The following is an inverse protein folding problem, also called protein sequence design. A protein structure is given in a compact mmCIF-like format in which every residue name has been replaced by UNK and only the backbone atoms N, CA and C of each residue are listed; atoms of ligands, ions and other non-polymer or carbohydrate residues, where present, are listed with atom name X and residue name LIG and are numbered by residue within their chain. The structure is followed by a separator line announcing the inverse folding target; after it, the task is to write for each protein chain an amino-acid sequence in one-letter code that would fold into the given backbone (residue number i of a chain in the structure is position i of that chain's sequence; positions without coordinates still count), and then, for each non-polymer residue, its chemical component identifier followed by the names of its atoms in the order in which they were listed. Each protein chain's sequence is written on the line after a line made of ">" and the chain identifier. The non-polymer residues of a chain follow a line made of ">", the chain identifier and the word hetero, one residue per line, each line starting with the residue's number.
data_IF_824097508204
#
_entry.id   IF_824097508204
#
_cell.length_a   1.000
_cell.length_b   1.000
_cell.length_c   1.000
_cell.angle_alpha   90.00
_cell.angle_beta   90.00
_cell.angle_gamma   90.00
#
_symmetry.space_group_name_H-M   'P 1'
#
loop_
_entity.id
_entity.type
_entity.pdbx_description
1 polymer ?
#
# COMPACT_ATOMS: atom_id res chain seq x y z
N UNK A 1 21.92 -15.41 4.05
CA UNK A 1 20.77 -15.63 3.09
C UNK A 1 20.43 -13.95 2.79
N UNK A 2 20.40 -13.79 1.21
CA UNK A 2 20.53 -12.36 0.61
C UNK A 2 19.21 -12.94 -0.10
N UNK A 3 18.37 -11.92 0.05
CA UNK A 3 16.91 -12.24 -0.31
C UNK A 3 15.93 -10.53 -0.61
N UNK A 4 15.36 -11.21 -2.21
CA UNK A 4 15.13 -10.07 -2.82
C UNK A 4 13.50 -10.17 -2.40
N UNK A 5 13.04 -8.60 -2.02
CA UNK A 5 11.43 -8.56 -1.91
C UNK A 5 11.16 -7.22 -2.95
N UNK A 6 10.10 -7.89 -3.76
CA UNK A 6 9.92 -7.21 -5.10
C UNK A 6 8.19 -6.51 -4.68
N UNK A 7 8.27 -4.99 -4.79
CA UNK A 7 6.46 -4.31 -5.11
C UNK A 7 7.15 -2.93 -6.00
N UNK A 8 6.56 -3.29 -7.29
CA UNK A 8 7.25 -2.55 -8.34
C UNK A 8 5.74 -1.54 -8.54
N UNK A 9 4.82 -1.28 -7.55
CA UNK A 9 4.11 -0.25 -7.98
C UNK A 9 4.31 1.19 -7.59
N UNK A 10 3.52 2.36 -6.66
CA UNK A 10 3.73 3.21 -6.32
C UNK A 10 4.11 3.70 -4.79
N UNK A 11 4.59 4.81 -3.92
CA UNK A 11 4.76 4.84 -2.79
C UNK A 11 4.05 4.27 -2.23
N UNK A 12 2.80 4.45 -1.91
CA UNK A 12 1.50 3.46 -1.10
C UNK A 12 1.75 2.06 -0.59
N UNK A 13 2.38 1.81 -2.34
CA UNK A 13 2.13 -0.10 -2.06
C UNK A 13 2.86 -0.07 -1.43
N UNK A 14 4.32 0.53 -1.84
CA UNK A 14 5.60 0.08 -1.61
C UNK A 14 6.01 0.22 0.62
N UNK A 15 4.78 1.12 0.76
CA UNK A 15 4.92 1.37 2.47
C UNK A 15 3.97 0.32 2.86
N UNK A 16 2.81 -0.03 1.87
CA UNK A 16 2.08 -1.89 2.48
C UNK A 16 2.89 -2.98 2.34
N UNK A 17 3.98 -2.39 1.96
CA UNK A 17 4.81 -3.74 2.09
C UNK A 17 6.01 -3.47 3.26
N UNK A 18 5.74 -3.03 4.23
CA UNK A 18 6.59 -2.78 5.08
C UNK A 18 6.56 -3.93 6.38
N UNK A 19 5.36 -4.43 6.69
CA UNK A 19 5.58 -5.65 7.47
C UNK A 19 5.98 -6.69 7.16
N UNK A 20 5.48 -7.14 5.79
CA UNK A 20 6.33 -8.57 5.13
C UNK A 20 7.94 -8.22 4.71
N UNK A 21 8.27 -6.67 4.46
CA UNK A 21 10.32 -6.52 4.18
C UNK A 21 10.19 -6.69 6.14
N UNK A 22 9.51 -6.38 6.83
CA UNK A 22 10.47 -6.09 8.50
C UNK A 22 10.16 -7.84 9.17
N UNK A 23 9.77 -8.30 8.21
CA UNK A 23 9.34 -10.37 8.33
C UNK A 23 10.61 -10.54 7.61
N UNK A 24 11.53 -10.43 6.40
CA UNK A 24 12.33 -11.09 5.80
C UNK A 24 13.44 -10.57 6.46
N UNK A 25 13.51 -9.26 7.03
CA UNK A 25 14.67 -8.74 7.64
C UNK A 25 15.23 -9.21 9.22
N UNK A 26 14.15 -10.10 9.88
CA UNK A 26 14.96 -10.84 10.82
C UNK A 26 15.24 -12.21 10.67
N UNK A 27 15.32 -12.33 9.51
CA UNK A 27 16.09 -13.64 8.80
C UNK A 27 17.16 -13.55 7.95
N UNK A 28 17.10 -12.55 7.19
CA UNK A 28 17.46 -12.67 5.72
C UNK A 28 19.05 -11.80 6.43
N UNK A 29 20.39 -11.94 6.18
CA UNK A 29 21.71 -10.80 6.27
C UNK A 29 21.33 -9.69 5.57
N UNK A 30 20.31 -9.73 4.45
CA UNK A 30 20.62 -8.25 3.63
C UNK A 30 18.89 -9.19 2.58
N UNK A 31 18.41 -7.13 2.77
CA UNK A 31 17.21 -7.86 2.40
C UNK A 31 17.49 -6.50 1.26
N UNK A 32 16.84 -6.51 -0.01
CA UNK A 32 17.30 -5.80 -1.15
C UNK A 32 15.66 -5.45 -1.59
N UNK A 33 14.79 -4.56 -1.67
CA UNK A 33 13.90 -4.10 -2.24
C UNK A 33 13.73 -3.59 -4.30
N UNK A 34 13.59 -4.66 -5.23
CA UNK A 34 12.99 -4.19 -6.44
C UNK A 34 11.89 -3.29 -6.23
N UNK A 35 11.73 -1.83 -7.06
CA UNK A 35 10.68 -1.34 -7.20
C UNK A 35 10.75 -0.66 -8.36
N UNK A 36 9.66 -0.05 -8.77
CA UNK A 36 9.82 1.08 -10.13
C UNK A 36 10.02 2.33 -9.32
N UNK A 37 10.61 3.30 -10.30
CA UNK A 37 10.65 4.46 -9.79
C UNK A 37 10.15 5.69 -9.08
N UNK A 38 8.59 4.95 -9.14
CA UNK A 38 7.24 5.99 -8.33
C UNK A 38 7.62 5.34 -7.00
N UNK A 39 8.01 4.19 -6.63
CA UNK A 39 7.63 3.66 -5.38
C UNK A 39 9.24 3.83 -4.94
N UNK A 40 10.41 4.15 -5.01
CA UNK A 40 11.64 4.53 -5.08
C UNK A 40 11.91 5.67 -3.70
N UNK A 41 11.02 6.30 -3.62
CA UNK A 41 11.62 7.11 -2.69
C UNK A 41 10.59 6.70 -0.85
N UNK A 42 9.97 5.97 -0.87
CA UNK A 42 9.09 4.86 -0.16
C UNK A 42 10.17 3.90 -0.16
N UNK A 43 10.72 3.14 -0.99
CA UNK A 43 11.84 2.20 -0.41
C UNK A 43 13.01 2.74 0.42
N UNK A 44 13.27 3.58 -0.09
CA UNK A 44 14.60 4.07 0.50
C UNK A 44 13.95 4.58 2.25
N UNK A 45 12.90 4.95 2.55
CA UNK A 45 12.57 4.63 4.00
C UNK A 45 11.89 3.78 4.31
N UNK A 46 11.78 2.22 4.10
CA UNK A 46 11.41 1.03 4.64
C UNK A 46 12.02 0.95 5.54
N UNK A 47 11.81 0.57 6.85
CA UNK A 47 12.98 -0.02 7.97
C UNK A 47 13.23 -2.11 7.53
N UNK A 48 14.59 -2.23 7.82
CA UNK A 48 14.75 -3.30 7.38
C UNK A 48 15.32 -3.50 5.63
N UNK A 49 15.25 -2.78 4.84
CA UNK A 49 15.72 -2.37 3.29
C UNK A 49 17.33 -2.09 3.78
N UNK A 50 18.33 -2.93 3.02
CA UNK A 50 19.62 -2.64 3.08
C UNK A 50 20.13 -2.08 1.47
N UNK A 51 19.21 -2.59 0.82
CA UNK A 51 19.60 -1.84 -0.98
C UNK A 51 18.40 -1.94 -1.76
N UNK A 52 18.32 -1.21 -2.65
CA UNK A 52 17.48 -1.00 -3.26
C UNK A 52 17.57 -1.42 -5.29
N UNK A 53 16.93 -2.01 -5.72
CA UNK A 53 17.07 -2.10 -7.17
C UNK A 53 15.89 -1.27 -7.52
N UNK A 54 16.61 -0.45 -8.69
CA UNK A 54 14.86 0.36 -9.70
C UNK A 54 14.88 0.17 -10.64
N UNK A 55 13.48 -0.30 -11.04
CA UNK A 55 13.43 -1.06 -12.13
C UNK A 55 11.73 -0.60 -12.55
N UNK A 56 12.37 -0.01 -14.02
CA UNK A 56 10.71 0.19 -14.57
C UNK A 56 10.16 -0.64 -15.26
N UNK A 57 8.84 -1.43 -14.44
CA UNK A 57 8.34 -2.50 -14.96
C UNK A 57 7.67 -2.06 -16.19
N UNK A 58 7.58 -2.64 -17.59
CA UNK A 58 6.81 -2.22 -18.76
C UNK A 58 5.35 -2.90 -18.85
N UNK A 59 5.21 -4.17 -17.63
CA UNK A 59 3.60 -4.45 -17.49
C UNK A 59 2.96 -4.17 -15.60
N UNK A 60 3.59 -2.94 -15.51
CA UNK A 60 2.91 -2.53 -13.83
C UNK A 60 3.31 -1.67 -14.56
N UNK A 61 4.11 -0.74 -14.27
CA UNK A 61 4.26 0.94 -14.71
C UNK A 61 2.78 1.47 -15.65
N UNK A 62 2.02 2.34 -15.11
CA UNK A 62 1.35 3.33 -15.82
C UNK A 62 1.88 3.70 -17.42
N UNK A 63 2.67 4.47 -17.40
CA UNK A 63 3.46 4.74 -18.51
C UNK A 63 4.06 3.69 -19.45
N UNK A 64 3.57 3.47 -20.12
CA UNK A 64 3.82 2.49 -21.27
C UNK A 64 4.90 2.15 -21.62
N UNK A 65 5.74 1.43 -21.54
CA UNK A 65 7.33 1.33 -22.35
C UNK A 65 7.69 0.52 -23.13
N UNK A 66 8.29 0.49 -24.35
CA UNK A 66 8.39 -0.74 -24.76
C UNK A 66 9.34 -1.99 -23.83
N UNK A 67 9.63 -3.33 -23.75
CA UNK A 67 10.52 -4.04 -23.67
C UNK A 67 11.66 -4.01 -24.37
N UNK A 68 12.72 -3.57 -23.86
CA UNK A 68 14.30 -3.35 -24.78
C UNK A 68 14.96 -4.14 -24.08
N UNK A 69 15.31 -5.24 -24.31
CA UNK A 69 16.53 -6.50 -24.66
C UNK A 69 17.38 -5.79 -23.64
N UNK A 70 18.38 -4.74 -24.06
CA UNK A 70 19.23 -4.27 -22.76
C UNK A 70 19.00 -3.69 -21.72
N UNK A 71 17.98 -3.05 -21.36
CA UNK A 71 17.14 -3.46 -19.98
C UNK A 71 16.50 -4.67 -18.93
N UNK A 72 16.76 -5.50 -19.83
CA UNK A 72 16.16 -6.81 -19.70
C UNK A 72 17.40 -7.28 -19.00
N UNK A 73 19.07 -6.99 -20.14
CA UNK A 73 19.97 -7.98 -20.00
C UNK A 73 20.71 -7.76 -18.54
N UNK A 74 20.21 -5.72 -18.63
CA UNK A 74 20.74 -4.97 -17.30
C UNK A 74 20.17 -5.61 -15.67
N UNK A 75 18.98 -5.67 -16.07
CA UNK A 75 18.34 -6.28 -14.99
C UNK A 75 18.57 -7.22 -14.49
N UNK A 76 18.36 -8.76 -15.43
CA UNK A 76 18.91 -9.79 -14.78
C UNK A 76 19.92 -9.72 -14.19
N UNK A 77 21.25 -9.09 -14.81
CA UNK A 77 22.89 -9.10 -14.20
C UNK A 77 22.88 -7.97 -13.03
N UNK A 78 21.91 -7.19 -12.48
CA UNK A 78 21.49 -6.82 -11.00
C UNK A 78 20.62 -7.71 -10.30
N UNK A 79 20.00 -8.55 -10.73
CA UNK A 79 19.34 -9.48 -10.05
C UNK A 79 20.01 -10.87 -9.81
N UNK A 80 21.26 -11.33 -9.69
CA UNK A 80 22.12 -12.45 -9.89
C UNK A 80 22.63 -12.48 -7.87
N UNK A 81 22.78 -13.67 -7.74
CA UNK A 81 23.38 -13.69 -6.17
C UNK A 81 22.24 -13.72 -4.85
N UNK A 82 21.12 -13.82 -5.45
CA UNK A 82 19.70 -13.90 -4.44
C UNK A 82 19.91 -15.34 -4.10
N UNK A 83 19.55 -15.61 -2.77
CA UNK A 83 19.03 -17.14 -2.54
C UNK A 83 17.60 -17.12 -2.69
N UNK A 84 16.66 -15.94 -2.83
CA UNK A 84 15.45 -16.51 -2.43
C UNK A 84 14.78 -15.04 -2.88
N UNK A 85 13.74 -15.04 -3.59
CA UNK A 85 12.85 -14.08 -4.63
C UNK A 85 11.60 -13.89 -3.79
N UNK A 86 10.90 -12.71 -3.30
CA UNK A 86 9.45 -12.73 -2.91
C UNK A 86 8.91 -11.98 -3.58
N UNK A 87 8.12 -12.32 -5.11
CA UNK A 87 7.03 -11.35 -5.14
C UNK A 87 5.68 -10.81 -4.89
N UNK A 88 5.86 -9.46 -4.15
CA UNK A 88 4.44 -9.18 -3.75
C UNK A 88 3.56 -8.21 -4.72
N UNK A 89 3.13 -8.72 -5.39
CA UNK A 89 2.00 -8.62 -6.79
C UNK A 89 0.75 -7.81 -6.32
N UNK A 90 0.30 -6.69 -6.51
CA UNK A 90 -1.01 -6.56 -6.48
C UNK A 90 -2.31 -7.43 -7.22
N UNK A 91 -3.38 -7.43 -6.36
CA UNK A 91 -4.18 -8.91 -6.83
C UNK A 91 -4.53 -9.01 -8.44
N UNK A 92 -4.28 -8.46 -9.26
CA UNK A 92 -4.44 -7.79 -10.65
C UNK A 92 -3.41 -8.24 -11.41
N UNK A 93 -2.48 -8.15 -10.65
CA UNK A 93 -0.64 -8.19 -11.65
C UNK A 93 -0.03 -10.22 -11.17
N UNK A 94 0.44 -10.26 -12.63
CA UNK A 94 0.55 -11.53 -12.84
C UNK A 94 2.32 -11.23 -11.68
N UNK A 95 2.69 -12.67 -10.93
CA UNK A 95 4.47 -12.69 -10.74
C UNK A 95 5.79 -13.47 -11.90
N UNK A 96 4.80 -13.59 -13.02
CA UNK A 96 5.25 -14.74 -13.51
C UNK A 96 6.38 -13.87 -14.57
N UNK A 97 6.32 -12.71 -15.17
CA UNK A 97 7.31 -12.10 -15.40
C UNK A 97 8.47 -11.34 -14.81
N UNK A 98 8.02 -11.28 -14.00
CA UNK A 98 9.45 -11.55 -13.25
C UNK A 98 10.40 -12.29 -12.75
N UNK A 99 9.44 -13.46 -12.21
CA UNK A 99 9.65 -14.90 -12.04
C UNK A 99 10.83 -15.60 -12.77
N UNK A 100 10.32 -15.16 -14.06
CA UNK A 100 10.95 -15.38 -14.91
C UNK A 100 12.27 -14.45 -15.56
N UNK A 101 12.45 -13.68 -15.05
CA UNK A 101 13.65 -12.74 -15.01
C UNK A 101 14.74 -13.40 -13.77
N UNK A 102 14.23 -13.31 -13.25
CA UNK A 102 14.79 -14.24 -11.81
C UNK A 102 15.32 -15.44 -11.98
N UNK A 103 14.67 -16.25 -12.61
CA UNK A 103 14.77 -17.80 -13.50
C UNK A 103 16.57 -17.53 -14.19
N UNK A 104 16.07 -16.82 -14.89
CA UNK A 104 17.21 -16.16 -15.87
C UNK A 104 18.59 -15.56 -14.93
N UNK A 105 18.52 -14.80 -14.13
CA UNK A 105 18.98 -14.34 -12.51
C UNK A 105 19.77 -15.30 -12.22
N UNK A 106 19.45 -16.65 -12.14
CA UNK A 106 19.76 -17.94 -11.70
C UNK A 106 19.73 -17.93 -10.36
N UNK A 107 18.33 -17.57 -9.88
CA UNK A 107 17.50 -17.26 -8.62
C UNK A 107 16.86 -18.63 -7.98
N UNK A 108 17.39 -19.27 -6.88
CA UNK A 108 16.92 -20.76 -6.55
C UNK A 108 15.88 -21.27 -6.05
N UNK A 109 15.61 -19.60 -5.25
CA UNK A 109 13.79 -20.19 -4.58
C UNK A 109 13.08 -18.89 -5.26
N UNK A 110 11.79 -19.15 -5.49
CA UNK A 110 11.26 -17.73 -5.81
C UNK A 110 9.89 -18.27 -5.30
N UNK A 111 8.86 -17.24 -4.38
CA UNK A 111 8.08 -17.31 -4.08
C UNK A 111 6.69 -15.82 -4.38
N UNK A 112 5.63 -16.09 -4.97
CA UNK A 112 4.87 -15.16 -5.55
C UNK A 112 3.34 -15.20 -4.93
N UNK A 113 2.59 -13.79 -5.22
CA UNK A 113 1.26 -14.31 -5.04
C UNK A 113 0.52 -13.92 -6.35
N UNK A 114 0.04 -15.21 -6.40
CA UNK A 114 -0.65 -15.25 -7.97
C UNK A 114 -2.00 -16.07 -8.24
N UNK A 115 -2.51 -16.04 -9.25
CA UNK A 115 -3.91 -17.50 -9.32
C UNK A 115 -3.73 -17.53 -10.34
N UNK A 116 -2.63 -17.37 -11.31
CA UNK A 116 -2.30 -18.75 -12.94
C UNK A 116 -1.24 -19.63 -12.58
N UNK A 117 -1.16 -20.39 -13.07
CA UNK A 117 -0.56 -21.79 -13.17
C UNK A 117 0.99 -21.35 -13.36
N UNK A 118 2.37 -21.18 -12.25
CA UNK A 118 3.38 -20.81 -12.70
C UNK A 118 4.40 -22.06 -13.35
N UNK A 119 3.88 -23.05 -12.91
CA UNK A 119 4.74 -23.85 -13.24
C UNK A 119 6.00 -24.02 -12.61
N UNK A 120 7.67 -23.95 -13.40
CA UNK A 120 8.69 -24.17 -12.75
C UNK A 120 8.73 -23.03 -12.12
N UNK A 121 8.20 -21.76 -12.77
CA UNK A 121 9.03 -20.38 -12.39
C UNK A 121 8.70 -20.03 -10.46
N UNK A 122 7.87 -20.64 -10.06
CA UNK A 122 7.88 -20.42 -8.58
C UNK A 122 7.81 -21.72 -8.14
N UNK A 123 8.74 -21.62 -6.95
CA UNK A 123 8.60 -22.94 -5.84
C UNK A 123 7.51 -22.67 -4.80
N UNK A 124 7.06 -21.46 -4.37
CA UNK A 124 5.87 -21.11 -3.90
C UNK A 124 4.83 -20.30 -4.24
N UNK A 125 3.70 -20.67 -4.71
CA UNK A 125 2.46 -19.91 -5.48
C UNK A 125 1.76 -19.87 -3.83
N UNK A 126 1.54 -18.18 -3.55
CA UNK A 126 0.62 -18.05 -2.74
C UNK A 126 -0.29 -17.60 -3.19
N UNK A 127 -1.86 -17.93 -2.86
CA UNK A 127 -3.08 -17.73 -3.24
C UNK A 127 -4.10 -16.86 -2.08
N UNK A 128 -3.73 -15.45 -2.19
CA UNK A 128 -4.57 -14.59 -0.93
C UNK A 128 -5.55 -14.64 -1.08
N UNK A 129 -6.43 -14.15 0.37
CA UNK A 129 -7.47 -14.02 0.29
C UNK A 129 -8.12 -12.81 -0.37
N UNK A 130 -9.37 -12.46 -1.02
CA UNK A 130 -9.63 -11.53 -1.09
C UNK A 130 -10.14 -10.29 -0.55
N UNK A 131 -10.38 -10.17 0.43
CA UNK A 131 -10.81 -9.32 1.73
C UNK A 131 -10.08 -9.02 2.96
N UNK A 132 -8.62 -9.08 2.57
CA UNK A 132 -7.59 -9.09 3.53
C UNK A 132 -6.83 -8.15 3.28
N UNK A 133 -6.61 -7.02 4.47
CA UNK A 133 -5.93 -5.90 4.11
C UNK A 133 -4.41 -6.27 2.95
N UNK A 134 -4.03 -5.61 2.39
CA UNK A 134 -2.98 -5.46 1.53
C UNK A 134 -1.33 -5.84 2.60
N UNK A 135 -1.08 -5.23 3.22
CA UNK A 135 0.16 -5.67 4.37
C UNK A 135 0.21 -6.65 4.83
N UNK A 136 -1.34 -7.50 5.09
CA UNK A 136 -1.18 -8.77 5.48
C UNK A 136 -1.30 -9.43 4.66
N UNK A 137 -1.95 -9.49 3.77
CA UNK A 137 -1.72 -10.28 2.34
C UNK A 137 -0.32 -10.71 1.62
N UNK A 138 0.48 -9.44 1.90
CA UNK A 138 2.14 -10.13 1.51
C UNK A 138 2.68 -10.20 2.63
N UNK A 139 2.50 -10.03 3.69
CA UNK A 139 2.81 -10.88 5.01
C UNK A 139 2.11 -12.54 5.06
N UNK A 140 1.06 -12.84 4.84
CA UNK A 140 0.92 -14.21 4.74
C UNK A 140 1.58 -14.94 3.83
N UNK A 141 2.31 -14.43 2.25
CA UNK A 141 3.13 -15.24 1.64
C UNK A 141 4.67 -15.02 2.20
N UNK A 142 4.90 -14.15 2.53
CA UNK A 142 6.42 -14.31 3.10
C UNK A 142 6.26 -15.21 4.93
N UNK A 143 5.12 -15.45 5.54
CA UNK A 143 5.42 -16.33 6.39
C UNK A 143 4.78 -18.07 6.16
N UNK A 144 4.52 -17.96 4.92
CA UNK A 144 4.29 -19.29 3.76
C UNK A 144 5.69 -19.46 3.40
N UNK A 145 6.82 -18.87 3.64
CA UNK A 145 8.04 -18.66 2.90
C UNK A 145 9.09 -19.18 4.21
N UNK A 146 8.50 -19.34 5.02
CA UNK A 146 8.71 -19.63 6.67
C UNK A 146 9.76 -18.20 7.06
N UNK A 147 9.05 -17.11 6.93
CA UNK A 147 9.93 -15.84 7.81
C UNK A 147 8.76 -15.36 8.95
N UNK A 148 8.63 -15.15 9.58
CA UNK A 148 7.68 -15.52 10.86
C UNK A 148 7.46 -13.56 10.88
N UNK A 149 5.96 -13.67 11.12
CA UNK A 149 5.22 -12.52 11.22
C UNK A 149 6.03 -11.45 12.33
N UNK A 150 6.64 -10.00 12.41
CA UNK A 150 6.72 -9.44 13.29
C UNK A 150 5.41 -9.16 14.52
N UNK A 151 6.22 -8.84 15.65
CA UNK A 151 4.63 -8.92 16.74
C UNK A 151 3.83 -7.47 16.92
N UNK A 152 4.56 -6.45 15.51
CA UNK A 152 3.88 -5.38 15.24
C UNK A 152 3.84 -5.36 13.79
N UNK A 153 2.22 -5.54 12.87
CA UNK A 153 2.51 -5.35 11.64
C UNK A 153 1.79 -3.71 11.49
N UNK A 154 1.90 -3.17 12.08
CA UNK A 154 1.87 -1.75 11.46
C UNK A 154 2.59 -1.36 10.31
N UNK A 155 1.76 -0.32 9.27
CA UNK A 155 3.27 0.12 8.57
C UNK A 155 4.24 1.15 9.42
N UNK A 156 5.30 1.18 8.93
CA UNK A 156 6.26 1.78 9.66
C UNK A 156 7.50 2.08 8.20
N UNK A 157 7.92 4.13 8.79
CA UNK A 157 9.36 4.30 8.18
C UNK A 157 10.43 4.32 9.16
N UNK A 158 11.57 4.53 8.73
CA UNK A 158 12.75 4.87 8.93
C UNK A 158 13.33 5.90 9.71
N UNK A 159 13.81 5.82 10.84
CA UNK A 159 14.15 7.57 11.35
C UNK A 159 15.54 7.60 11.45
N UNK A 160 16.32 8.62 11.54
CA UNK A 160 15.53 9.94 12.12
C UNK A 160 14.54 10.75 10.72
N UNK A 161 13.29 11.12 11.09
CA UNK A 161 12.88 12.35 10.03
C UNK A 161 13.11 13.50 10.22
N UNK A 162 13.42 14.20 9.17
CA UNK A 162 13.76 15.78 9.30
C UNK A 162 12.38 16.43 10.49
N UNK A 163 13.75 17.44 11.00
CA UNK A 163 12.90 18.74 11.33
C UNK A 163 12.23 19.33 10.33
N UNK A 164 11.01 20.00 10.81
CA UNK A 164 10.02 20.60 10.30
C UNK A 164 9.56 21.58 10.69
N UNK A 165 9.85 22.33 12.21
CA UNK A 165 9.45 22.88 12.66
C UNK A 165 9.78 24.16 12.25
N UNK A 166 10.37 24.63 10.91
CA UNK A 166 10.43 25.78 10.62
C UNK A 166 9.67 26.18 9.27
N UNK A 167 8.77 25.02 9.19
CA UNK A 167 7.78 25.18 8.04
C UNK A 167 6.32 24.80 8.38
N UNK A 168 6.40 24.64 9.58
CA UNK A 168 4.94 24.43 10.18
C UNK A 168 5.09 25.33 11.42
N UNK A 169 5.59 25.55 12.30
CA UNK A 169 5.61 26.30 13.30
C UNK A 169 5.29 25.39 14.47
N UNK A 170 5.51 24.46 14.29
CA UNK A 170 5.12 23.15 15.84
C UNK A 170 4.12 22.05 15.51
N UNK A 171 3.50 21.32 16.11
CA UNK A 171 2.77 19.91 16.14
C UNK A 171 1.62 20.97 16.59
N UNK A 172 0.44 19.75 16.05
CA UNK A 172 -0.76 19.73 16.65
C UNK A 172 -1.42 20.21 15.62
N UNK A 173 -1.32 20.26 14.40
CA UNK A 173 -2.33 20.80 13.24
C UNK A 173 -3.15 19.74 12.40
N UNK A 174 -3.77 19.90 11.69
CA UNK A 174 -4.80 19.02 11.02
C UNK A 174 -3.78 19.11 9.29
N UNK A 175 -3.44 18.39 8.66
CA UNK A 175 -2.94 18.15 6.88
C UNK A 175 -4.42 17.70 6.29
N UNK A 176 -4.60 18.56 5.36
CA UNK A 176 -5.27 18.04 4.29
C UNK A 176 -4.37 17.86 3.33
N UNK A 177 -4.56 16.86 2.46
CA UNK A 177 -3.75 16.18 1.20
C UNK A 177 -4.33 16.24 0.20
N UNK A 178 -4.96 16.97 -0.70
CA UNK A 178 -6.55 17.03 -2.00
C UNK A 178 -5.58 16.28 -2.88
N UNK A 179 -4.39 16.03 -3.29
CA UNK A 179 -4.30 15.93 -4.69
C UNK A 179 -4.30 14.11 -4.50
N UNK A 180 -4.00 13.55 -6.22
CA UNK A 180 -4.30 12.00 -5.97
C UNK A 180 -4.02 11.71 -7.90
N UNK A 181 -3.11 10.60 -7.73
CA UNK A 181 -2.96 10.39 -9.26
C UNK A 181 -3.66 10.12 -10.17
N UNK A 182 -5.17 10.01 -9.46
CA UNK A 182 -6.21 9.36 -10.22
C UNK A 182 -7.83 9.90 -9.76
N UNK A 183 -7.72 10.76 -11.23
CA UNK A 183 -8.94 12.04 -10.97
C UNK A 183 -10.15 10.90 -10.10
N UNK A 184 -10.65 9.80 -10.44
CA UNK A 184 -11.70 9.62 -10.33
C UNK A 184 -11.88 9.13 -8.09
N UNK A 185 -10.54 9.20 -7.79
CA UNK A 185 -10.14 9.56 -6.33
C UNK A 185 -10.05 10.97 -5.16
N UNK A 186 -10.31 11.93 -6.56
CA UNK A 186 -10.00 13.23 -6.03
C UNK A 186 -11.44 13.34 -5.17
N UNK A 187 -11.44 14.23 -3.74
CA UNK A 187 -12.84 15.08 -3.79
C UNK A 187 -12.59 15.96 -4.20
N UNK A 188 -13.84 17.03 -4.83
CA UNK A 188 -13.86 18.12 -5.17
C UNK A 188 -12.95 19.38 -4.63
N UNK A 189 -12.33 20.16 -5.09
CA UNK A 189 -11.07 20.93 -4.58
C UNK A 189 -11.89 22.03 -3.62
N UNK A 190 -13.12 22.50 -4.38
CA UNK A 190 -14.36 23.71 -3.42
C UNK A 190 -14.34 23.23 -2.16
N UNK A 191 -14.47 21.62 -2.13
CA UNK A 191 -15.08 20.62 -0.70
C UNK A 191 -13.80 20.94 0.10
N UNK A 192 -12.81 20.79 -0.59
CA UNK A 192 -11.66 20.91 0.38
C UNK A 192 -11.21 22.15 0.90
N UNK A 193 -11.27 22.80 -0.04
CA UNK A 193 -11.30 24.34 0.86
C UNK A 193 -12.07 24.94 1.71
N UNK A 194 -13.63 24.32 1.30
CA UNK A 194 -14.48 24.67 2.77
C UNK A 194 -14.40 23.48 3.94
N UNK A 195 -13.56 22.54 4.27
CA UNK A 195 -13.05 21.68 5.08
C UNK A 195 -11.81 22.57 5.80
N UNK A 196 -10.99 23.51 5.25
CA UNK A 196 -10.33 24.01 5.84
C UNK A 196 -10.76 25.10 6.34
N UNK A 197 -11.64 25.91 5.43
CA UNK A 197 -12.13 26.67 6.28
C UNK A 197 -13.19 26.53 7.66
N UNK A 198 -13.91 25.45 8.03
CA UNK A 198 -14.81 25.13 8.89
C UNK A 198 -13.64 24.85 9.96
N UNK A 199 -12.75 23.84 9.30
CA UNK A 199 -11.43 23.97 10.34
C UNK A 199 -10.40 24.76 10.73
N UNK A 200 -10.42 25.67 10.33
CA UNK A 200 -9.91 27.24 11.20
C UNK A 200 -10.68 27.77 11.83
N UNK A 201 -11.86 27.69 11.33
CA UNK A 201 -12.97 28.18 12.38
C UNK A 201 -13.05 27.73 13.71
N UNK A 202 -12.95 26.18 13.66
CA UNK A 202 -13.01 25.59 14.77
C UNK A 202 -12.12 25.66 15.68
N UNK A 203 -10.93 26.73 15.44
CA UNK A 203 -9.45 26.83 16.17
C UNK A 203 -8.55 25.65 15.65
N UNK A 204 -8.53 24.95 15.01
CA UNK A 204 -7.53 24.08 14.14
C UNK A 204 -6.44 25.31 13.28
N UNK A 205 -5.28 24.54 13.61
CA UNK A 205 -4.10 24.66 12.41
C UNK A 205 -4.32 24.36 11.55
N UNK A 206 -4.45 24.30 9.81
CA UNK A 206 -4.62 23.65 8.94
C UNK A 206 -3.54 23.71 8.16
N UNK A 207 -2.79 22.28 7.54
CA UNK A 207 -1.29 22.38 6.46
C UNK A 207 -1.93 21.99 5.10
N UNK A 208 -1.98 22.55 4.51
CA UNK A 208 -2.12 21.61 3.07
C UNK A 208 -1.04 21.60 2.42
N UNK A 209 -1.13 20.06 1.89
CA UNK A 209 0.20 19.30 0.95
C UNK A 209 -0.16 18.90 -0.32
N UNK A 210 1.15 18.98 -1.18
CA UNK A 210 0.66 18.50 -1.75
C UNK A 210 2.03 18.59 -2.87
N UNK A 211 2.24 17.48 -4.17
CA UNK A 211 3.50 17.53 -4.78
C UNK A 211 4.00 18.82 -5.74
N UNK A 212 4.48 18.89 -6.53
CA UNK A 212 5.59 20.06 -7.41
C UNK A 212 4.32 20.33 -8.07
N UNK A 213 3.71 19.33 -9.02
CA UNK A 213 2.46 19.49 -10.09
C UNK A 213 1.01 19.84 -9.21
N UNK A 214 0.82 19.70 -8.03
CA UNK A 214 -0.02 20.56 -7.34
C UNK A 214 -0.15 21.58 -6.78
N UNK A 215 0.79 22.33 -6.59
CA UNK A 215 1.02 23.44 -6.12
C UNK A 215 -0.46 25.20 -6.62
N UNK A 216 -0.74 24.71 -7.57
CA UNK A 216 -2.07 25.32 -8.21
C UNK A 216 -3.65 24.95 -6.84
N UNK A 217 -3.54 23.50 -6.70
CA UNK A 217 -4.30 22.73 -5.95
C UNK A 217 -4.23 23.30 -4.65
N UNK A 218 -3.08 23.16 -4.25
CA UNK A 218 -2.69 23.59 -2.61
C UNK A 218 -2.98 24.52 -2.23
N UNK A 219 -2.74 25.47 -3.14
CA UNK A 219 -2.47 27.14 -3.05
C UNK A 219 -4.35 27.60 -2.95
N UNK A 220 -4.90 26.62 -3.79
CA UNK A 220 -6.46 26.74 -4.34
C UNK A 220 -7.28 26.61 -2.46
N UNK A 221 -6.65 25.22 -1.88
CA UNK A 221 -7.56 24.90 -1.24
C UNK A 221 -6.73 24.91 0.27
N UNK A 222 -5.93 25.85 0.51
CA UNK A 222 -5.09 26.46 1.57
C UNK A 222 -5.83 27.81 1.71
N UNK A 223 -5.91 28.61 0.47
CA UNK A 223 -6.80 29.80 0.77
C UNK A 223 -5.95 30.72 2.09
N UNK A 224 -6.80 31.67 2.39
CA UNK A 224 -5.98 32.85 3.22
C UNK A 224 -6.35 31.72 4.84
N UNK A 225 -7.30 30.97 5.04
CA UNK A 225 -6.83 29.99 6.52
C UNK A 225 -6.11 28.32 6.43
N UNK A 226 -5.39 28.11 5.67
CA UNK A 226 -4.57 27.15 5.22
C UNK A 226 -2.94 27.61 5.26
N UNK A 227 -2.10 26.91 6.07
CA UNK A 227 -1.02 26.96 5.76
C UNK A 227 -0.07 26.31 3.94
N UNK A 228 0.16 26.12 3.02
CA UNK A 228 0.06 25.49 2.02
C UNK A 228 2.04 25.42 2.04
N UNK A 229 1.94 24.13 1.83
CA UNK A 229 3.43 23.32 1.32
C UNK A 229 2.99 22.56 0.72
N UNK A 230 2.17 22.77 -0.49
CA UNK A 230 2.42 22.40 -2.05
C UNK A 230 3.93 22.30 -2.70
N UNK A 231 4.28 20.94 -3.00
CA UNK A 231 5.76 21.25 -3.43
C UNK A 231 6.44 21.49 -2.72
N UNK A 232 6.98 21.51 -1.78
CA UNK A 232 7.79 22.34 -0.56
C UNK A 232 8.34 21.21 0.25
N UNK A 233 7.61 20.06 0.28
CA UNK A 233 8.39 19.14 1.26
C UNK A 233 8.73 18.05 -0.05
N UNK A 234 10.13 17.28 0.45
CA UNK A 234 10.52 15.62 0.29
C UNK A 234 9.34 14.90 0.85
N UNK A 235 9.44 13.35 0.61
CA UNK A 235 9.01 12.70 0.82
C UNK A 235 8.95 12.22 2.72
N UNK A 236 10.20 12.27 2.95
CA UNK A 236 10.43 12.12 4.76
C UNK A 236 10.02 13.48 5.22
N UNK A 237 10.53 14.86 4.35
CA UNK A 237 9.77 15.68 5.31
C UNK A 237 8.11 15.64 5.26
N UNK A 238 7.62 15.51 4.32
CA UNK A 238 5.99 15.04 4.33
C UNK A 238 5.81 13.88 5.61
N UNK A 239 6.34 13.09 5.70
CA UNK A 239 6.18 12.07 6.61
C UNK A 239 6.33 12.63 7.88
N UNK A 240 7.65 14.02 8.38
CA UNK A 240 7.31 14.59 9.27
C UNK A 240 6.23 15.45 9.32
N UNK A 241 5.75 16.26 8.96
CA UNK A 241 4.59 17.26 8.74
C UNK A 241 3.57 15.85 9.24
N UNK A 242 3.05 14.63 8.41
CA UNK A 242 2.18 13.73 8.32
C UNK A 242 2.23 13.55 10.27
N UNK A 243 3.71 13.57 10.75
CA UNK A 243 3.73 12.79 12.21
C UNK A 243 3.92 13.81 13.28
N UNK A 244 3.43 15.30 12.70
CA UNK A 244 3.29 15.80 13.87
C UNK A 244 2.32 16.81 13.83
N UNK A 245 1.45 15.95 13.18
CA UNK A 245 -0.32 16.36 12.92
C UNK A 245 -0.78 15.34 14.11
N UNK A 246 -2.19 16.24 14.14
CA UNK A 246 -3.47 15.36 14.71
C UNK A 246 -4.35 14.51 14.19
N UNK A 247 -4.18 14.75 13.05
CA UNK A 247 -5.27 13.81 12.14
C UNK A 247 -4.80 14.24 10.40
N UNK A 248 -5.04 13.57 9.79
CA UNK A 248 -5.04 13.62 8.22
C UNK A 248 -5.91 13.47 7.62
N UNK A 249 -6.05 14.05 6.77
CA UNK A 249 -7.73 14.05 5.50
C UNK A 249 -6.75 14.05 3.74
N UNK A 250 -7.30 12.81 3.80
CA UNK A 250 -6.36 12.20 2.39
C UNK A 250 -7.33 11.09 1.50
N UNK A 251 -7.54 11.74 0.39
CA UNK A 251 -7.87 10.43 -0.61
C UNK A 251 -7.03 9.14 -0.36
N UNK A 252 -7.58 7.84 -1.05
CA UNK A 252 -6.79 6.52 -1.18
C UNK A 252 -5.66 7.02 -2.31
N UNK A 253 -4.37 7.31 -1.38
CA UNK A 253 -2.78 8.06 -2.17
C UNK A 253 -2.53 7.55 -1.07
N UNK A 254 -0.69 7.38 -1.64
CA UNK A 254 0.29 7.25 -1.27
C UNK A 254 0.03 8.25 0.46
N UNK A 255 0.28 9.55 0.30
CA UNK A 255 0.11 10.31 1.95
C UNK A 255 -0.92 9.85 3.06
N UNK A 256 -1.86 9.35 2.45
CA UNK A 256 -2.37 8.46 3.48
C UNK A 256 -1.90 7.28 3.84
N UNK A 257 -1.36 6.74 3.92
CA UNK A 257 -0.61 5.51 3.71
C UNK A 257 1.09 5.52 4.54
N UNK A 258 1.21 7.02 3.80
CA UNK A 258 2.68 7.69 4.65
C UNK A 258 1.99 7.87 6.27
N UNK A 259 1.01 8.63 5.80
CA UNK A 259 0.01 9.19 7.36
C UNK A 259 -0.12 7.97 8.67
N UNK A 260 -0.61 6.99 8.05
CA UNK A 260 -0.58 5.27 8.65
C UNK A 260 0.86 5.26 9.11
N UNK A 261 2.13 5.11 8.19
CA UNK A 261 3.00 4.61 8.20
C UNK A 261 3.72 5.39 9.54
N UNK A 262 3.72 6.75 10.00
CA UNK A 262 4.11 7.48 10.82
C UNK A 262 3.14 7.34 12.17
N UNK A 263 1.97 6.56 12.11
CA UNK A 263 0.88 6.59 13.68
C UNK A 263 -0.19 7.79 13.39
N UNK A 264 -0.20 8.64 12.27
CA UNK A 264 -1.11 9.52 12.29
C UNK A 264 -2.67 9.16 12.08
N UNK A 265 -3.67 9.30 12.97
CA UNK A 265 -5.18 9.08 12.65
C UNK A 265 -5.62 9.58 10.87
N UNK A 266 -6.36 9.08 10.62
CA UNK A 266 -6.34 9.22 9.19
C UNK A 266 -8.46 9.51 8.79
N UNK A 267 -8.70 10.30 8.41
CA UNK A 267 -9.71 10.58 7.44
C UNK A 267 -9.88 10.50 6.04
N UNK A 268 -10.14 9.47 5.68
CA UNK A 268 -10.34 8.86 4.35
C UNK A 268 -11.26 8.75 3.54
N UNK A 269 -10.73 9.92 2.76
CA UNK A 269 -11.86 10.11 1.34
C UNK A 269 -11.67 8.96 -0.04
N UNK A 270 -12.55 7.92 0.54
CA UNK A 270 -12.10 6.72 -0.32
C UNK A 270 -13.34 6.24 -0.90
N UNK A 271 -12.97 6.50 -2.60
CA UNK A 271 -13.51 6.37 -4.26
C UNK A 271 -13.77 4.74 -3.52
N UNK A 272 -15.05 3.85 -4.25
CA UNK A 272 -14.65 2.32 -3.64
C UNK A 272 -14.44 2.12 -4.99
N UNK A 273 -13.49 2.67 -6.04
CA UNK A 273 -12.76 2.13 -7.58
C UNK A 273 -11.41 1.13 -7.29
N UNK A 274 -11.59 0.56 -5.85
CA UNK A 274 -10.90 -0.47 -5.52
C UNK A 274 -11.27 -0.41 -4.02
N UNK A 275 -11.65 -1.85 -3.95
CA UNK A 275 -11.80 -2.37 -1.82
C UNK A 275 -11.16 -1.71 -1.04
N UNK A 276 -12.12 -1.33 -0.32
CA UNK A 276 -11.87 -0.23 1.55
C UNK A 276 -11.14 -1.49 1.88
N UNK A 277 -11.86 -2.58 2.32
CA UNK A 277 -10.97 -3.82 2.91
C UNK A 277 -9.47 -4.16 2.46
N UNK A 278 -9.33 -4.36 1.30
CA UNK A 278 -7.73 -4.01 1.09
C UNK A 278 -6.83 -2.88 0.83
N UNK A 279 -7.56 -1.74 0.46
CA UNK A 279 -6.57 -0.36 0.22
C UNK A 279 -6.79 1.15 1.53
N UNK A 280 -7.40 0.47 2.08
CA UNK A 280 -7.89 1.41 3.15
C UNK A 280 -6.63 1.54 4.46
N UNK A 281 -6.20 3.06 4.93
CA UNK A 281 -5.28 3.17 5.91
C UNK A 281 -4.91 2.16 6.91
N UNK A 282 -3.90 1.40 7.14
CA UNK A 282 -3.99 0.36 7.42
C UNK A 282 -3.30 0.29 9.07
N UNK A 283 -3.12 0.79 10.39
CA UNK A 283 -3.01 0.15 11.89
C UNK A 283 -3.33 1.61 12.10
N UNK A 284 -3.96 2.19 12.40
CA UNK A 284 -3.82 3.96 12.53
C UNK A 284 -5.87 3.70 12.76
N UNK A 285 -6.21 5.01 13.78
CA UNK A 285 -7.24 5.50 13.98
C UNK A 285 -8.08 5.89 12.72
N UNK A 286 -9.10 5.26 12.23
CA UNK A 286 -9.56 5.90 10.34
C UNK A 286 -11.09 5.94 10.84
N UNK A 287 -11.21 7.46 10.22
CA UNK A 287 -12.67 7.43 10.01
C UNK A 287 -13.04 7.38 8.18
N UNK A 288 -13.46 6.46 7.46
CA UNK A 288 -13.90 6.03 6.18
C UNK A 288 -14.79 6.92 5.69
N UNK A 289 -14.75 7.97 5.13
CA UNK A 289 -15.77 8.75 3.64
C UNK A 289 -16.22 8.36 2.61
N UNK A 290 -17.02 8.48 1.88
CA UNK A 290 -17.31 8.07 0.88
C UNK A 290 -18.54 6.69 0.51
N UNK A 291 -19.34 7.09 -0.56
CA UNK A 291 -20.14 5.87 -0.86
C UNK A 291 -19.19 4.79 -1.38
N UNK A 292 -19.57 3.56 0.11
CA UNK A 292 -18.80 2.49 -0.81
C UNK A 292 -19.55 1.06 -1.69
N UNK A 293 -21.42 1.71 -2.10
CA UNK A 293 -21.81 1.45 -2.98
C UNK A 293 -21.96 1.76 -4.56
N UNK A 294 -21.45 2.66 -4.67
CA UNK A 294 -21.57 3.56 -5.79
C UNK A 294 -21.31 2.82 -6.86
N UNK A 295 -22.05 3.09 -8.36
CA UNK A 295 -21.50 2.19 -9.12
C UNK A 295 -20.80 1.84 -10.11
N UNK A 296 -19.56 2.71 -9.79
CA UNK A 296 -18.02 2.69 -10.35
C UNK A 296 -17.42 1.23 -9.54
N UNK A 297 -17.86 0.88 -7.80
CA UNK A 297 -17.58 0.10 -7.06
C UNK A 297 -16.68 -0.92 -7.94
N UNK A 298 -15.24 -1.44 -7.47
CA UNK A 298 -14.03 -2.27 -8.15
C UNK A 298 -13.61 -2.05 -9.09
N UNK A 299 -14.21 -0.89 -10.00
CA UNK A 299 -13.81 -0.41 -11.74
C UNK A 299 -12.70 -0.68 -11.90
N UNK A 300 -11.42 -0.03 -10.94
CA UNK A 300 -10.21 0.06 -10.99
C UNK A 300 -10.03 1.56 -12.48
N UNK A 301 -11.31 2.11 -11.89
CA UNK A 301 -11.09 3.11 -12.69
C UNK A 301 -10.48 4.78 -12.65
N UNK A 302 -9.19 5.19 -13.62
CA UNK A 302 -8.79 6.57 -13.45
C UNK A 302 -9.38 7.77 -13.28
N UNK A 303 -10.00 7.40 -14.09
CA UNK A 303 -11.36 8.65 -14.32
C UNK A 303 -12.92 8.50 -13.76
N UNK A 304 -13.48 9.04 -13.39
CA UNK A 304 -14.80 8.53 -12.70
C UNK A 304 -15.94 8.53 -13.88
N UNK A 305 -16.15 6.99 -14.01
CA UNK A 305 -17.44 6.47 -15.35
C UNK A 305 -18.66 7.04 -14.60
N UNK A 306 -18.81 8.04 -13.19
CA UNK A 306 -20.12 8.30 -13.16
C UNK A 306 -20.19 9.72 -13.16
N UNK A 307 -21.25 10.43 -13.84
CA UNK A 307 -21.38 11.22 -13.69
C UNK A 307 -21.64 12.26 -12.46
N UNK A 308 -21.15 13.15 -12.49
CA UNK A 308 -21.17 13.83 -11.24
C UNK A 308 -20.46 13.38 -10.23
N UNK A 309 -19.88 12.42 -10.14
CA UNK A 309 -18.87 12.02 -9.16
C UNK A 309 -19.53 11.40 -7.69
N UNK A 310 -20.68 10.84 -7.96
CA UNK A 310 -21.15 10.89 -6.89
C UNK A 310 -20.93 10.25 -5.29
N UNK A 311 -20.24 9.28 -5.47
CA UNK A 311 -19.28 9.01 -4.86
C UNK A 311 -18.27 9.58 -3.52
N UNK A 312 -18.02 10.55 -3.70
CA UNK A 312 -17.20 11.63 -3.45
C UNK A 312 -17.67 13.19 -3.36
N UNK A 313 -18.21 13.51 -4.33
CA UNK A 313 -19.16 14.58 -4.05
C UNK A 313 -20.21 14.78 -3.22
N UNK A 314 -20.56 13.53 -2.47
CA UNK A 314 -21.86 13.45 -1.58
C UNK A 314 -21.30 14.21 -0.39
N UNK A 315 -19.92 13.85 -0.44
CA UNK A 315 -19.49 14.04 1.09
C UNK A 315 -19.21 15.57 2.00
N UNK A 316 -19.68 15.57 2.61
CA UNK A 316 -19.73 17.38 2.78
C UNK A 316 -18.62 17.42 3.61
N UNK A 317 -18.48 18.67 3.75
CA UNK A 317 -16.88 19.45 4.24
C UNK A 317 -17.20 19.70 6.01
N UNK A 318 -18.46 19.48 6.23
CA UNK A 318 -19.00 19.55 7.81
C UNK A 318 -18.77 17.83 8.17
N UNK A 319 -18.88 16.69 7.64
CA UNK A 319 -18.99 16.00 7.70
C UNK A 319 -17.02 15.39 8.29
N UNK A 320 -16.30 15.59 7.22
CA UNK A 320 -15.29 15.61 7.47
C UNK A 320 -14.69 16.62 8.26
N UNK A 321 -15.01 17.36 8.73
CA UNK A 321 -14.26 18.62 9.88
C UNK A 321 -15.17 17.33 11.52
N UNK A 322 -16.03 17.08 11.18
CA UNK A 322 -16.45 16.42 12.06
C UNK A 322 -15.92 14.92 12.72
N UNK A 323 -15.85 14.40 11.65
CA UNK A 323 -14.62 12.85 11.47
C UNK A 323 -13.01 13.15 11.69
N UNK A 324 -12.24 14.46 11.31
CA UNK A 324 -11.25 14.85 12.02
C UNK A 324 -11.53 15.06 13.18
N UNK A 325 -12.23 15.72 14.42
CA UNK A 325 -12.25 15.63 15.59
C UNK A 325 -12.72 14.37 16.23
N UNK A 326 -13.24 13.19 15.59
CA UNK A 326 -13.44 11.70 16.03
C UNK A 326 -11.76 11.26 16.07
N UNK A 327 -11.31 11.22 15.08
CA UNK A 327 -10.24 10.72 15.03
C UNK A 327 -9.13 11.11 15.41
N UNK A 328 -9.25 11.98 16.22
CA UNK A 328 -8.42 13.30 16.32
C UNK A 328 -8.36 13.20 18.06
N UNK A 329 -9.64 12.32 19.04
CA UNK A 329 -9.69 12.66 20.07
C UNK A 329 -8.92 11.63 20.52
N UNK A 330 -8.50 11.27 22.32
CA UNK A 330 -8.02 10.78 22.83
C UNK A 330 -8.68 9.25 23.46
N UNK A 331 -10.29 9.17 23.38
CA UNK A 331 -10.58 7.82 23.11
C UNK A 331 -11.05 7.23 22.55
N UNK A 332 -10.56 7.85 20.73
CA UNK A 332 -10.81 6.85 19.44
C UNK A 332 -9.56 6.69 19.71
N UNK A 333 -8.65 6.51 20.24
CA UNK A 333 -6.82 6.30 20.45
C UNK A 333 -6.91 5.13 21.39
N UNK A 334 -7.56 5.33 22.43
CA UNK A 334 -7.62 4.39 23.16
C UNK A 334 -8.41 3.25 23.01
N UNK A 335 -9.39 2.96 21.97
CA UNK A 335 -10.62 2.41 21.84
C UNK A 335 -10.00 1.42 21.04
N UNK A 336 -8.63 0.63 20.81
CA UNK A 336 -8.01 -0.20 20.33
C UNK A 336 -8.31 -0.61 19.16
N UNK A 337 -7.49 -0.83 17.75
CA UNK A 337 -7.26 -0.97 16.43
C UNK A 337 -8.80 -1.78 15.92
N UNK A 338 -9.09 -2.01 15.15
CA UNK A 338 -9.97 -3.45 14.98
C UNK A 338 -8.96 -4.06 14.15
N UNK A 339 -8.83 -4.97 14.49
CA UNK A 339 -7.74 -5.83 14.00
C UNK A 339 -6.95 -6.90 15.23
N UNK A 340 -6.94 -6.47 16.62
CA UNK A 340 -6.40 -7.46 17.42
C UNK A 340 -7.58 -8.61 18.33
N UNK A 341 -8.34 -8.36 17.92
CA UNK A 341 -9.78 -8.99 18.67
C UNK A 341 -9.81 -10.43 17.86
N UNK A 342 -9.12 -11.16 17.06
CA UNK A 342 -9.21 -12.30 15.99
C UNK A 342 -7.86 -13.26 16.16
N UNK A 343 -7.24 -13.54 17.54
CA UNK A 343 -6.45 -14.23 17.91
C UNK A 343 -6.66 -14.98 19.98
N UNK A 344 -7.75 -15.45 20.05
CA UNK A 344 -7.59 -16.31 21.04
C UNK A 344 -8.32 -17.65 20.88
N UNK A 345 -7.82 -18.55 21.05
CA UNK A 345 -7.67 -19.88 20.95
C UNK A 345 -9.10 -19.85 21.02
N UNK A 346 -9.40 -21.49 20.11
CA UNK A 346 -10.24 -22.27 19.99
C UNK A 346 -9.59 -23.36 19.57
N UNK A 347 -8.69 -23.92 19.86
CA UNK A 347 -8.33 -25.24 18.94
C UNK A 347 -9.62 -26.18 18.82
N UNK A 348 -10.24 -26.47 17.91
CA UNK A 348 -10.85 -27.31 17.28
C UNK A 348 -10.28 -27.80 16.05
N UNK A 349 -10.02 -29.09 16.56
CA UNK A 349 -9.52 -30.02 15.29
C UNK A 349 -10.56 -30.47 14.25
N UNK A 350 -10.61 -30.02 12.95
CA UNK A 350 -11.40 -30.79 12.03
C UNK A 350 -10.82 -31.77 10.95
N UNK A 351 -11.40 -33.05 11.82
CA UNK A 351 -11.40 -34.67 11.12
C UNK A 351 -10.71 -33.86 10.26
N UNK A 352 -9.21 -34.81 10.01
CA UNK A 352 -8.60 -34.95 8.62
C UNK A 352 -9.48 -36.29 7.65
N UNK A 353 -10.52 -36.01 7.00
CA UNK A 353 -10.84 -37.44 5.67
C UNK A 353 -9.80 -37.99 5.33
N UNK A 354 -9.78 -39.17 4.97
CA UNK A 354 -8.50 -39.83 4.84
C UNK A 354 -8.54 -40.26 3.42
N UNK A 355 -7.19 -39.73 2.82
CA UNK A 355 -6.64 -40.22 1.67
C UNK A 355 -6.82 -41.37 0.76
N UNK A 356 -7.94 -41.21 0.45
CA UNK A 356 -8.28 -42.33 -1.04
C UNK A 356 -6.97 -42.95 -2.05
N UNK A 357 -6.24 -44.13 -1.75
CA UNK A 357 -4.86 -44.71 -2.48
C UNK A 357 -5.96 -44.86 -3.92
N UNK A 358 -5.17 -44.63 -4.85
CA UNK A 358 -5.72 -45.14 -6.52
C UNK A 358 -5.54 -46.46 -6.66
N UNK A 359 -6.36 -46.80 -7.01
CA UNK A 359 -6.73 -48.39 -7.14
C UNK A 359 -5.83 -48.50 -8.76
N UNK A 360 -4.96 -49.80 -8.85
CA UNK A 360 -4.21 -50.01 -10.12
C UNK A 360 -4.95 -50.54 -11.15
N UNK A 361 -5.18 -50.07 -12.19
CA UNK A 361 -5.69 -50.28 -13.73
C UNK A 361 -5.21 -51.60 -13.72
N UNK A 362 -6.24 -52.40 -13.98
CA UNK A 362 -5.74 -53.87 -14.59
C UNK A 362 -5.48 -53.85 -16.19
N UNK A 363 -4.75 -54.13 -16.80
CA UNK A 363 -4.47 -54.52 -18.21
C UNK A 363 -5.16 -55.80 -18.19
N UNK A 364 -6.40 -55.48 -19.29
CA UNK A 364 -6.55 -56.80 -20.32
C UNK A 364 -6.27 -56.66 -21.33
N UNK A 365 -5.24 -57.92 -21.89
CA UNK A 365 -5.08 -57.90 -23.18
C UNK A 365 -6.33 -58.53 -23.85
N UNK A 366 -6.66 -58.06 -24.53
CA UNK A 366 -7.69 -58.37 -25.97
C UNK A 366 -6.89 -58.60 -27.18
N UNK A 367 -7.02 -60.18 -27.56
CA UNK A 367 -6.75 -61.36 -28.42
C UNK A 367 -7.32 -60.70 -29.78
N UNK A 368 -6.58 -60.67 -30.97
CA UNK A 368 -6.76 -60.80 -32.31
C UNK A 368 -7.74 -61.47 -32.65
N UNK A 369 -8.64 -61.23 -33.91
CA UNK A 369 -9.12 -61.71 -35.12
C UNK A 369 -9.60 -61.07 -35.82
#
# INVERSE_FOLDING_TARGET
>A
MRVLVARQDGIGDVLLAGPAVRAVARRADEVVLLCGPRGRPAADMLPGVDGVVEWRAPWIDPDRVPVEQAAVDRLVGELEGFDRALILTSAHQSPLPLALLLRLAGTPWIGGIGEDYPGSLLDLRHRADTDVPEPLRMLALVEDAGFPAPADTRLRVRGPLPDIDHLTGGPGYVVVHPGTSAPARGWPPGRCADAVRLLAAAGRRVVVTGGEDEKDLTALVAGEDGLDLGGRTSLPELASVLRSACAAVAGNTGPAHLAAAVGTPVVSLFAPTVPAARWAPFGVPLALLGDQGAPCKDSRARDCPVDGHPCLSSVGADEVAAAVEIVASDEFAAAGLPGEAGRSGSGEQVPRKGRSTPRPLSTTKGDAS
#
